data_IF_273663766641
#
_entry.id   IF_273663766641
#
_cell.length_a   1.000
_cell.length_b   1.000
_cell.length_c   1.000
_cell.angle_alpha   90.00
_cell.angle_beta   90.00
_cell.angle_gamma   90.00
#
_symmetry.space_group_name_H-M   'P 1'
#
loop_
_entity.id
_entity.type
_entity.pdbx_description
1 polymer ?
#
# COMPACT_ATOMS: atom_id res chain seq x y z
N UNK A 1 4.26 34.56 12.83
CA UNK A 1 4.59 34.43 14.17
C UNK A 1 5.79 35.90 14.66
N UNK A 2 4.97 37.16 15.28
CA UNK A 2 6.36 37.92 15.60
C UNK A 2 7.55 37.54 16.31
N UNK A 3 7.55 36.45 16.86
CA UNK A 3 8.46 36.13 17.69
C UNK A 3 9.10 34.82 16.91
N UNK A 4 9.41 34.32 15.67
CA UNK A 4 9.73 33.55 14.93
C UNK A 4 11.26 34.12 14.61
N UNK A 5 11.79 33.14 15.07
CA UNK A 5 13.66 33.10 14.61
C UNK A 5 13.57 32.22 13.47
N UNK A 6 14.60 32.79 12.26
CA UNK A 6 15.30 32.26 11.12
C UNK A 6 16.61 30.87 11.69
N UNK A 7 16.82 32.21 12.86
CA UNK A 7 18.67 31.47 13.11
C UNK A 7 18.51 29.76 13.70
N UNK A 8 17.27 29.34 14.50
CA UNK A 8 16.71 28.55 15.43
C UNK A 8 16.02 27.84 15.12
N UNK A 9 15.82 26.48 14.98
CA UNK A 9 14.56 25.64 14.40
C UNK A 9 13.94 25.54 15.71
N UNK A 10 12.64 26.21 15.74
CA UNK A 10 11.40 26.31 16.72
C UNK A 10 10.22 25.25 16.51
N UNK A 11 9.64 24.71 17.52
CA UNK A 11 8.36 24.19 17.89
C UNK A 11 7.31 25.07 17.95
N UNK A 12 6.61 25.04 16.84
CA UNK A 12 4.86 25.54 17.01
C UNK A 12 4.01 24.59 17.07
N UNK A 13 2.63 24.53 18.07
CA UNK A 13 2.05 23.57 18.17
C UNK A 13 0.51 24.21 17.59
N UNK A 14 -0.23 23.46 16.73
CA UNK A 14 -1.78 23.70 16.56
C UNK A 14 -2.59 23.27 17.42
N UNK A 15 -3.27 23.34 18.26
CA UNK A 15 -4.69 22.95 18.97
C UNK A 15 -5.75 22.85 17.91
N UNK A 16 -6.31 21.66 17.87
CA UNK A 16 -7.19 20.92 16.89
C UNK A 16 -8.30 20.53 17.90
N UNK A 17 -8.68 20.97 18.83
CA UNK A 17 -8.94 19.93 19.50
C UNK A 17 -10.86 20.36 19.32
N UNK A 18 -11.31 21.52 19.11
CA UNK A 18 -12.46 22.22 19.44
C UNK A 18 -12.85 21.72 17.47
N UNK A 19 -12.51 21.87 16.52
CA UNK A 19 -12.82 21.64 15.20
C UNK A 19 -12.72 19.77 15.31
N UNK A 20 -11.82 18.91 15.79
CA UNK A 20 -11.84 17.43 15.82
C UNK A 20 -13.20 17.18 16.79
N UNK A 21 -13.62 17.85 18.15
CA UNK A 21 -14.76 18.12 18.51
C UNK A 21 -16.06 17.68 18.01
N UNK A 22 -16.14 18.44 16.71
CA UNK A 22 -17.67 18.63 16.02
C UNK A 22 -17.77 17.35 14.69
N UNK A 23 -16.91 17.02 14.37
CA UNK A 23 -16.93 14.99 13.91
C UNK A 23 -15.36 14.87 14.38
N UNK A 24 -15.31 13.24 15.27
CA UNK A 24 -14.31 12.95 15.81
C UNK A 24 -13.82 11.63 14.87
N UNK A 25 -15.01 11.46 14.19
CA UNK A 25 -14.83 10.32 13.02
C UNK A 25 -14.30 10.66 11.53
N UNK A 26 -13.90 12.04 11.41
CA UNK A 26 -13.61 12.68 10.15
C UNK A 26 -11.55 12.51 10.08
N UNK A 27 -11.77 12.17 9.00
CA UNK A 27 -10.03 12.66 8.62
C UNK A 27 -10.55 13.62 8.35
N UNK A 28 -9.10 14.32 9.02
CA UNK A 28 -9.31 16.60 8.80
C UNK A 28 -7.55 16.58 7.94
N UNK A 29 -7.74 16.69 6.95
CA UNK A 29 -6.56 17.52 6.44
C UNK A 29 -6.40 18.97 6.77
N UNK A 30 -4.86 18.91 7.40
CA UNK A 30 -4.15 20.39 7.60
C UNK A 30 -3.57 20.77 6.54
N UNK A 31 -3.64 22.07 6.25
CA UNK A 31 -2.86 22.53 5.16
C UNK A 31 -2.03 23.84 5.53
N UNK A 32 -0.94 24.20 5.01
CA UNK A 32 0.01 25.40 5.41
C UNK A 32 0.48 25.87 4.16
N UNK A 33 -0.45 26.79 3.63
CA UNK A 33 0.26 27.73 2.68
C UNK A 33 0.73 28.76 3.35
N UNK A 34 1.71 29.50 2.97
CA UNK A 34 2.04 30.93 2.59
C UNK A 34 2.48 31.76 1.43
N UNK A 35 2.36 33.35 1.82
CA UNK A 35 2.33 34.09 0.72
C UNK A 35 3.60 34.31 0.87
N UNK A 36 4.16 34.78 -0.62
CA UNK A 36 5.45 35.42 -1.14
C UNK A 36 5.94 36.56 -0.18
N UNK A 37 5.52 37.10 0.44
CA UNK A 37 5.29 38.18 1.50
C UNK A 37 5.62 37.83 2.84
N UNK A 38 5.71 36.35 3.02
CA UNK A 38 5.88 35.72 4.51
C UNK A 38 7.56 35.11 4.11
N UNK A 39 8.11 34.98 2.89
CA UNK A 39 9.65 34.17 2.74
C UNK A 39 10.50 35.83 3.21
N UNK A 40 11.45 34.91 3.62
CA UNK A 40 13.06 35.89 3.51
C UNK A 40 13.90 35.58 2.17
N UNK A 41 13.31 35.09 1.21
CA UNK A 41 14.05 34.50 0.28
C UNK A 41 14.34 36.15 -0.76
N UNK A 42 15.27 36.32 -0.78
CA UNK A 42 15.74 38.07 -1.63
C UNK A 42 15.66 38.00 -3.07
N UNK A 43 14.60 38.34 -3.60
CA UNK A 43 14.63 38.32 -4.77
C UNK A 43 15.12 39.91 -5.45
N UNK A 44 15.87 39.85 -6.56
CA UNK A 44 16.61 40.75 -7.16
C UNK A 44 15.33 41.43 -7.16
N UNK A 45 15.20 43.01 -7.33
CA UNK A 45 14.05 43.70 -8.44
C UNK A 45 14.37 43.53 -9.72
N UNK A 46 14.43 42.14 -10.31
CA UNK A 46 14.55 42.32 -11.72
C UNK A 46 13.64 42.99 -12.33
N UNK A 47 13.68 43.98 -13.00
CA UNK A 47 13.69 45.14 -13.87
C UNK A 47 11.87 45.24 -14.44
N UNK A 48 10.70 44.82 -13.82
CA UNK A 48 9.60 44.68 -14.24
C UNK A 48 8.89 45.21 -12.98
N UNK A 49 8.15 46.84 -13.25
CA UNK A 49 7.81 47.70 -12.27
C UNK A 49 6.64 47.24 -11.13
N UNK A 50 6.98 45.36 -10.71
CA UNK A 50 5.67 45.01 -10.03
C UNK A 50 5.94 45.10 -8.37
N UNK A 51 5.70 45.65 -7.73
CA UNK A 51 5.53 46.30 -6.15
C UNK A 51 5.18 45.31 -5.60
N UNK A 52 6.16 44.03 -4.62
CA UNK A 52 5.82 43.12 -3.82
C UNK A 52 4.68 43.22 -3.42
N UNK A 53 4.32 44.29 -2.91
CA UNK A 53 2.87 44.60 -1.34
C UNK A 53 2.25 44.69 -2.43
N UNK A 54 1.93 44.91 -3.61
CA UNK A 54 0.37 44.72 -4.48
C UNK A 54 0.31 43.40 -4.45
N UNK A 55 1.16 42.82 -5.08
CA UNK A 55 1.03 41.29 -5.23
C UNK A 55 0.70 40.97 -4.45
N UNK A 56 1.36 40.87 -3.05
CA UNK A 56 0.95 40.01 -1.36
C UNK A 56 -0.50 39.71 -1.41
N UNK A 57 -0.95 40.84 -1.75
CA UNK A 57 -2.68 41.36 -1.59
C UNK A 57 -3.43 40.85 -2.60
N UNK A 58 -2.73 40.40 -3.88
CA UNK A 58 -3.79 39.23 -4.80
C UNK A 58 -3.38 38.03 -4.46
N UNK A 59 -3.43 37.98 -3.15
CA UNK A 59 -3.53 36.05 -3.36
C UNK A 59 -5.10 35.54 -2.01
N UNK A 60 -5.37 34.89 -2.90
CA UNK A 60 -6.48 34.11 -2.85
C UNK A 60 -7.05 33.35 -1.31
N UNK A 61 -6.38 33.68 -0.56
CA UNK A 61 -6.67 32.86 0.55
C UNK A 61 -7.96 33.19 1.37
N UNK A 62 -8.53 32.19 1.54
CA UNK A 62 -9.61 32.62 2.91
C UNK A 62 -10.96 33.36 1.93
N UNK A 63 -10.88 33.57 1.11
CA UNK A 63 -11.84 34.17 0.05
C UNK A 63 -12.99 32.93 -0.35
N UNK A 64 -14.27 33.70 -0.24
CA UNK A 64 -15.27 32.53 -1.01
C UNK A 64 -15.23 32.65 -2.21
N UNK A 65 -15.80 31.80 -3.04
CA UNK A 65 -15.81 31.51 -4.12
C UNK A 65 -17.51 32.34 -5.04
N UNK A 66 -17.36 32.61 -6.71
CA UNK A 66 -19.00 32.90 -6.98
C UNK A 66 -20.54 32.11 -5.94
N UNK A 67 -19.86 31.15 -5.42
CA UNK A 67 -20.93 30.32 -4.61
C UNK A 67 -21.36 30.52 -3.21
N UNK A 68 -20.14 31.53 -2.71
CA UNK A 68 -20.02 31.11 -1.19
C UNK A 68 -19.55 30.41 -0.71
N UNK A 69 -18.51 29.62 -1.37
CA UNK A 69 -17.74 28.26 -0.35
C UNK A 69 -16.47 28.93 -0.39
N UNK A 70 -16.00 28.95 0.96
CA UNK A 70 -14.50 28.64 1.35
C UNK A 70 -13.59 28.42 -0.14
N UNK A 71 -13.06 29.32 -0.70
CA UNK A 71 -11.59 29.28 -1.75
C UNK A 71 -10.91 28.59 -0.99
N UNK A 72 -10.04 27.10 -1.92
CA UNK A 72 -8.88 26.64 -1.19
C UNK A 72 -7.74 27.47 -0.59
N UNK A 73 -7.18 27.31 0.36
CA UNK A 73 -6.20 28.17 0.61
C UNK A 73 -4.81 27.30 0.02
N UNK A 74 -4.81 26.54 -0.70
CA UNK A 74 -3.98 26.03 -1.30
C UNK A 74 -3.54 26.43 -3.04
N UNK A 75 -4.77 27.45 -3.11
CA UNK A 75 -5.16 27.52 -4.57
C UNK A 75 -5.62 26.65 -5.15
N UNK A 76 -5.82 26.74 -6.56
CA UNK A 76 -5.86 25.72 -7.70
C UNK A 76 -4.26 25.13 -8.43
N UNK A 77 -4.21 24.44 -9.41
CA UNK A 77 -3.11 24.23 -10.24
C UNK A 77 -2.15 25.57 -10.27
N UNK A 78 -2.90 26.69 -10.25
CA UNK A 78 -1.72 27.77 -10.85
C UNK A 78 -1.28 28.30 -9.39
N UNK A 79 -1.89 28.03 -7.97
CA UNK A 79 -1.59 28.22 -6.40
C UNK A 79 -2.48 29.23 -6.28
N UNK A 80 -1.96 30.71 -5.68
CA UNK A 80 -2.81 31.21 -5.01
C UNK A 80 -3.15 33.04 -5.06
N UNK A 81 -1.90 33.09 -5.92
CA UNK A 81 -2.46 34.41 -6.56
C UNK A 81 -2.74 34.11 -7.60
N UNK A 82 -3.62 33.38 -9.05
CA UNK A 82 -4.45 33.16 -9.86
C UNK A 82 -5.70 32.62 -9.18
N UNK A 83 -6.83 32.90 -10.32
CA UNK A 83 -8.01 32.86 -10.32
C UNK A 83 -8.80 31.41 -10.83
N UNK A 84 -9.42 30.81 -10.68
CA UNK A 84 -9.96 30.15 -11.65
C UNK A 84 -10.48 30.70 -13.05
N UNK A 85 -10.55 32.21 -12.90
CA UNK A 85 -10.95 32.88 -14.14
C UNK A 85 -10.00 32.83 -15.33
N UNK A 86 -10.09 32.31 -15.94
CA UNK A 86 -9.52 32.52 -17.48
C UNK A 86 -8.94 33.77 -18.22
N UNK A 87 -9.68 34.91 -18.01
CA UNK A 87 -9.25 35.43 -18.28
C UNK A 87 -8.66 36.64 -17.16
N UNK A 88 -8.66 36.20 -16.03
CA UNK A 88 -8.12 37.06 -15.23
C UNK A 88 -6.76 36.97 -14.82
N UNK A 89 -6.43 35.58 -15.38
CA UNK A 89 -5.07 34.76 -15.20
C UNK A 89 -4.15 35.48 -16.73
N UNK A 90 -4.12 36.75 -16.57
CA UNK A 90 -3.49 37.05 -17.93
C UNK A 90 -1.91 37.37 -17.06
N UNK A 91 -0.69 36.49 -17.89
CA UNK A 91 0.57 36.87 -17.81
C UNK A 91 1.05 34.87 -16.83
N UNK A 92 0.40 34.13 -16.32
CA UNK A 92 0.47 33.23 -15.68
C UNK A 92 1.67 32.11 -16.97
N UNK A 93 2.94 32.15 -16.31
CA UNK A 93 3.85 31.41 -16.81
C UNK A 93 4.59 29.88 -16.33
N UNK A 94 3.85 28.51 -16.66
CA UNK A 94 4.21 27.37 -15.55
C UNK A 94 5.94 27.08 -15.73
N UNK A 95 6.55 27.55 -16.30
CA UNK A 95 8.30 27.90 -16.28
C UNK A 95 8.46 27.73 -15.62
N UNK A 96 8.05 29.30 -14.18
CA UNK A 96 8.55 29.95 -13.52
C UNK A 96 7.86 29.38 -12.41
N UNK A 97 7.16 28.23 -12.08
CA UNK A 97 6.80 27.77 -10.71
C UNK A 97 7.43 27.17 -10.08
N UNK A 98 9.13 27.03 -10.57
CA UNK A 98 10.09 26.85 -9.53
C UNK A 98 11.05 27.52 -9.28
N UNK A 99 10.78 29.07 -9.28
CA UNK A 99 10.94 30.32 -9.62
C UNK A 99 10.36 30.65 -7.88
N UNK A 100 10.55 30.53 -6.64
CA UNK A 100 10.92 31.21 -5.44
C UNK A 100 10.28 32.91 -5.48
N UNK A 101 10.62 33.49 -6.63
CA UNK A 101 10.65 35.02 -7.03
C UNK A 101 9.28 35.16 -7.72
N UNK A 102 8.23 34.32 -8.56
CA UNK A 102 7.66 34.11 -9.07
C UNK A 102 6.47 33.90 -8.49
N UNK A 103 4.96 34.45 -8.90
CA UNK A 103 3.47 33.95 -8.36
C UNK A 103 3.18 32.78 -8.62
N UNK A 104 3.82 31.77 -9.63
CA UNK A 104 3.61 30.63 -10.10
C UNK A 104 4.15 29.19 -8.54
N UNK A 105 5.21 29.80 -8.34
CA UNK A 105 5.29 29.20 -7.20
C UNK A 105 4.97 28.65 -5.76
N UNK A 106 3.74 29.53 -5.66
CA UNK A 106 2.78 29.13 -4.64
C UNK A 106 1.77 28.66 -4.85
N UNK A 107 2.15 27.27 -5.25
CA UNK A 107 1.46 26.37 -5.72
C UNK A 107 1.20 25.70 -4.86
N UNK A 108 0.08 24.56 -5.00
CA UNK A 108 -0.06 23.48 -4.03
C UNK A 108 0.99 22.57 -3.25
N UNK A 109 1.77 22.37 -4.58
CA UNK A 109 3.28 21.79 -4.74
C UNK A 109 3.95 22.02 -3.90
N UNK A 110 4.51 22.79 -3.79
CA UNK A 110 5.34 23.59 -2.11
C UNK A 110 4.68 23.64 -0.89
N UNK A 111 3.39 23.42 -0.78
CA UNK A 111 2.54 23.34 0.28
C UNK A 111 2.69 22.08 1.14
N UNK A 112 2.63 22.13 2.34
CA UNK A 112 2.84 21.23 3.24
C UNK A 112 0.96 20.94 3.50
N UNK A 113 0.71 19.70 3.64
CA UNK A 113 0.01 19.65 3.26
C UNK A 113 -0.21 17.69 4.27
N UNK A 114 -0.96 17.67 5.36
CA UNK A 114 -1.08 16.22 6.48
C UNK A 114 -2.47 15.81 6.74
N UNK A 115 -2.93 14.53 6.37
CA UNK A 115 -4.06 14.17 6.79
C UNK A 115 -3.52 13.45 8.36
N UNK A 116 -4.94 13.76 9.34
CA UNK A 116 -4.57 13.67 10.47
C UNK A 116 -6.09 12.70 10.76
N UNK A 117 -6.11 11.67 11.64
CA UNK A 117 -7.10 11.00 12.33
C UNK A 117 -7.11 10.51 13.62
N UNK A 118 -7.86 11.05 14.49
CA UNK A 118 -7.97 10.55 16.00
C UNK A 118 -8.71 9.37 16.69
N UNK A 119 -8.34 8.41 16.97
CA UNK A 119 -8.73 7.09 17.28
C UNK A 119 -8.18 6.84 18.46
N UNK A 120 -9.09 5.65 19.00
CA UNK A 120 -8.08 4.82 20.39
C UNK A 120 -8.17 3.35 19.92
N UNK A 121 -8.43 3.16 18.64
CA UNK A 121 -8.58 2.03 18.63
C UNK A 121 -7.28 1.65 16.73
N UNK A 122 -6.68 0.73 17.95
CA UNK A 122 -5.41 -0.06 16.94
C UNK A 122 -5.60 -1.28 16.20
N UNK A 123 -5.94 -1.01 15.27
CA UNK A 123 -5.60 -2.44 14.23
C UNK A 123 -4.30 -2.90 14.07
N UNK A 124 -4.57 -4.80 13.97
CA UNK A 124 -3.38 -5.40 13.46
C UNK A 124 -4.00 -6.53 12.10
N UNK A 125 -3.76 -6.70 11.24
CA UNK A 125 -4.07 -7.49 9.91
C UNK A 125 -3.18 -8.47 9.90
N UNK A 126 -3.66 -9.52 10.05
CA UNK A 126 -2.89 -10.97 8.82
C UNK A 126 -3.47 -11.73 8.20
N UNK A 127 -3.21 -11.80 6.81
CA UNK A 127 -4.02 -12.67 5.74
C UNK A 127 -3.22 -13.85 6.13
N UNK A 128 -3.92 -14.99 5.83
CA UNK A 128 -3.62 -16.60 6.15
C UNK A 128 -3.70 -16.79 3.74
N UNK A 129 -2.75 -17.97 3.88
CA UNK A 129 -2.65 -18.16 2.27
C UNK A 129 -4.42 -19.30 1.95
N UNK A 130 -5.00 -19.29 2.81
CA UNK A 130 -6.07 -19.52 2.66
C UNK A 130 -7.45 -19.13 2.93
N UNK A 131 -6.92 -17.62 2.46
CA UNK A 131 -8.02 -16.73 2.21
C UNK A 131 -8.52 -16.16 3.37
N UNK A 132 -7.46 -16.62 5.04
CA UNK A 132 -8.51 -16.43 5.66
C UNK A 132 -7.67 -14.81 6.12
N UNK A 133 -8.52 -13.99 7.30
CA UNK A 133 -8.36 -13.20 7.40
C UNK A 133 -8.24 -12.87 9.14
N UNK A 134 -6.96 -12.78 10.33
CA UNK A 134 -7.23 -12.68 11.00
C UNK A 134 -6.67 -10.98 11.20
N UNK A 135 -7.74 -10.64 12.64
CA UNK A 135 -7.69 -9.15 13.01
C UNK A 135 -7.91 -8.73 14.33
N UNK A 136 -6.62 -8.27 15.02
CA UNK A 136 -6.55 -7.97 16.33
C UNK A 136 -7.40 -6.62 16.32
N UNK A 137 -7.87 -5.99 17.24
CA UNK A 137 -8.46 -4.43 17.29
C UNK A 137 -7.76 -4.23 19.37
N UNK A 138 -7.28 -3.54 19.44
CA UNK A 138 -6.60 -2.54 20.80
C UNK A 138 -7.23 -1.23 21.27
N UNK A 139 -7.10 -1.27 22.49
CA UNK A 139 -6.68 0.65 22.28
C UNK A 139 -5.54 0.75 22.33
N UNK A 140 -5.08 2.31 21.99
CA UNK A 140 -4.07 2.77 21.78
C UNK A 140 -3.31 3.38 23.19
N UNK A 141 -4.28 3.65 24.37
CA UNK A 141 -4.75 4.09 25.00
C UNK A 141 -3.58 3.52 26.49
N UNK A 142 -4.70 2.56 26.50
CA UNK A 142 -4.00 1.69 27.35
C UNK A 142 -3.91 0.17 26.62
N UNK A 143 -3.27 -0.27 25.56
CA UNK A 143 -2.59 -1.77 25.27
C UNK A 143 -3.97 -2.73 25.27
N UNK A 144 -5.01 -2.54 25.50
CA UNK A 144 -6.30 -3.96 26.05
C UNK A 144 -7.00 -4.37 25.10
N UNK A 145 -7.30 -5.34 24.49
CA UNK A 145 -8.05 -6.30 23.56
C UNK A 145 -9.82 -5.26 23.52
N UNK A 146 -9.95 -4.62 22.87
CA UNK A 146 -11.56 -3.96 22.32
C UNK A 146 -12.08 -5.24 21.86
N UNK A 147 -12.90 -5.53 23.50
CA UNK A 147 -14.05 -6.74 22.91
C UNK A 147 -15.44 -6.06 21.95
N UNK A 148 -15.49 -6.62 20.97
CA UNK A 148 -17.53 -6.38 20.63
C UNK A 148 -16.86 -5.69 19.41
N UNK A 149 -15.65 -5.52 19.14
CA UNK A 149 -15.74 -4.02 17.84
C UNK A 149 -16.39 -4.35 16.83
N UNK A 150 -17.07 -3.93 16.25
CA UNK A 150 -16.99 -4.03 14.12
C UNK A 150 -16.44 -3.78 13.24
N UNK A 151 -16.66 -4.78 13.03
CA UNK A 151 -15.22 -4.84 11.54
C UNK A 151 -15.99 -4.88 10.17
N UNK A 152 -16.27 -3.76 9.59
CA UNK A 152 -16.79 -4.23 8.19
C UNK A 152 -15.36 -4.17 7.20
N UNK A 153 -15.81 -4.61 6.14
CA UNK A 153 -14.45 -5.04 5.42
C UNK A 153 -15.03 -4.74 4.61
N UNK A 154 -14.02 -3.60 3.31
CA UNK A 154 -14.43 -3.57 2.27
C UNK A 154 -13.93 -3.11 0.78
N UNK A 155 -14.45 -3.39 -0.26
CA UNK A 155 -13.55 -3.44 -1.44
C UNK A 155 -13.16 -2.24 -1.72
N UNK A 156 -12.49 -2.04 -2.95
CA UNK A 156 -11.62 -0.86 -3.28
C UNK A 156 -12.87 0.27 -3.92
N UNK A 157 -14.00 -0.36 -4.22
CA UNK A 157 -15.31 0.23 -4.77
C UNK A 157 -16.26 0.94 -3.54
N UNK A 158 -15.28 0.58 -2.27
CA UNK A 158 -16.09 0.67 -1.19
C UNK A 158 -17.75 -0.14 -0.72
N UNK A 159 -17.61 -1.12 -1.04
CA UNK A 159 -18.76 -2.12 -1.13
C UNK A 159 -18.42 -3.15 0.11
N UNK A 160 -19.51 -4.06 0.59
CA UNK A 160 -18.89 -4.44 2.00
C UNK A 160 -18.54 -5.91 1.32
N UNK A 161 -17.17 -6.44 1.82
CA UNK A 161 -17.22 -7.82 1.64
C UNK A 161 -17.81 -8.80 2.68
N UNK A 162 -17.57 -8.23 4.09
CA UNK A 162 -17.83 -9.27 5.26
C UNK A 162 -18.01 -8.39 6.20
N UNK A 163 -18.74 -8.49 7.49
CA UNK A 163 -18.69 -8.21 8.84
C UNK A 163 -18.49 -9.07 9.56
N UNK A 164 -17.73 -8.49 10.60
CA UNK A 164 -17.65 -9.41 12.05
C UNK A 164 -16.68 -8.92 13.12
N UNK A 165 -16.86 -9.26 14.36
CA UNK A 165 -17.40 -8.57 15.90
C UNK A 165 -16.27 -9.22 16.25
N UNK A 166 -15.23 -8.56 17.32
CA UNK A 166 -13.61 -9.08 18.04
C UNK A 166 -14.65 -9.92 19.01
N UNK A 167 -13.48 -10.70 19.58
CA UNK A 167 -14.02 -11.61 20.75
C UNK A 167 -13.71 -10.73 22.21
N UNK A 168 -13.38 -11.54 23.01
CA UNK A 168 -12.73 -11.07 24.05
C UNK A 168 -11.59 -10.87 24.17
N UNK A 169 -10.65 -11.42 23.62
CA UNK A 169 -9.46 -10.99 23.16
C UNK A 169 -9.33 -10.15 22.06
N UNK A 170 -10.37 -9.20 22.02
CA UNK A 170 -9.87 -7.75 20.82
C UNK A 170 -9.70 -8.67 19.27
N UNK A 171 -9.78 -10.44 19.05
CA UNK A 171 -9.61 -10.75 17.96
C UNK A 171 -10.85 -11.29 16.78
N UNK A 172 -10.76 -11.05 15.88
CA UNK A 172 -11.89 -11.75 14.88
C UNK A 172 -11.04 -12.14 13.56
N UNK A 173 -11.67 -13.77 13.25
CA UNK A 173 -10.81 -14.57 12.03
C UNK A 173 -12.12 -13.99 11.35
N UNK A 174 -12.04 -14.12 9.83
CA UNK A 174 -12.93 -14.17 9.00
C UNK A 174 -12.44 -15.07 8.17
N UNK A 175 -12.62 -16.10 7.39
CA UNK A 175 -12.55 -17.10 6.81
C UNK A 175 -13.32 -17.46 5.37
N UNK A 176 -12.70 -17.68 4.66
CA UNK A 176 -13.14 -17.52 3.12
C UNK A 176 -13.79 -16.54 2.72
N UNK A 177 -12.50 -15.60 2.77
CA UNK A 177 -12.91 -14.25 1.90
C UNK A 177 -13.04 -14.42 0.40
N UNK A 178 -13.65 -14.23 -0.21
CA UNK A 178 -14.38 -14.05 -1.67
C UNK A 178 -13.26 -12.75 -2.38
N UNK A 179 -12.50 -11.93 -1.72
CA UNK A 179 -11.41 -11.43 -1.76
C UNK A 179 -11.01 -10.55 -1.04
N UNK A 180 -9.11 -10.04 -1.77
CA UNK A 180 -8.79 -9.22 -0.47
C UNK A 180 -9.63 -7.64 -0.29
N UNK A 181 -9.96 -7.26 1.26
CA UNK A 181 -10.28 -6.41 1.25
C UNK A 181 -8.97 -5.17 1.04
N UNK A 182 -9.97 -4.32 0.59
CA UNK A 182 -9.24 -2.90 0.25
C UNK A 182 -8.85 -1.88 1.60
N UNK A 183 -9.95 -2.01 2.37
CA UNK A 183 -9.78 -1.21 3.65
C UNK A 183 -10.50 -1.78 4.63
N UNK A 184 -10.12 -2.21 6.16
CA UNK A 184 -11.30 -2.58 7.23
C UNK A 184 -11.01 -1.24 8.14
N UNK A 185 -12.53 -1.73 8.25
CA UNK A 185 -13.36 -0.39 9.18
C UNK A 185 -13.61 -1.00 10.71
N UNK A 186 -13.07 -0.76 11.69
CA UNK A 186 -13.33 -1.29 13.26
C UNK A 186 -14.18 0.34 13.96
N UNK A 187 -14.81 -0.05 14.24
CA UNK A 187 -16.19 0.68 14.93
C UNK A 187 -16.01 0.23 16.46
N UNK A 188 -16.37 0.88 17.49
CA UNK A 188 -16.27 0.83 18.89
C UNK A 188 -16.89 1.92 19.74
N UNK A 189 -18.06 1.71 20.20
CA UNK A 189 -18.76 3.11 20.72
C UNK A 189 -18.51 4.26 19.41
N UNK A 190 -18.33 5.21 20.37
CA UNK A 190 -17.80 6.64 19.10
C UNK A 190 -16.70 6.90 18.50
N UNK A 191 -15.97 5.62 19.01
CA UNK A 191 -14.41 5.52 17.82
C UNK A 191 -14.56 4.46 16.99
N UNK A 192 -14.01 5.24 15.71
CA UNK A 192 -14.07 4.64 14.13
C UNK A 192 -12.39 3.98 14.39
N UNK A 193 -12.20 3.14 13.89
CA UNK A 193 -10.60 3.01 13.23
C UNK A 193 -10.50 2.38 12.03
N UNK A 194 -9.42 2.69 10.65
CA UNK A 194 -9.14 2.46 9.56
C UNK A 194 -7.99 1.90 9.05
N UNK A 195 -7.95 0.44 8.44
CA UNK A 195 -6.65 -0.50 8.17
C UNK A 195 -6.52 -0.11 6.62
N UNK A 196 -5.76 0.37 6.20
CA UNK A 196 -5.77 -0.03 4.44
C UNK A 196 -4.72 -1.13 3.90
N UNK A 197 -5.96 -2.26 3.45
CA UNK A 197 -5.15 -3.74 3.50
C UNK A 197 -4.29 -3.83 2.00
N UNK A 198 -3.77 -2.78 1.21
CA UNK A 198 -3.13 -2.82 -0.03
C UNK A 198 -1.64 -3.36 0.44
N UNK A 199 -1.34 -3.97 -0.56
CA UNK A 199 -0.09 -5.32 -0.33
C UNK A 199 1.55 -4.53 -0.08
N UNK A 200 1.22 -2.92 -0.92
CA UNK A 200 2.44 -2.01 -0.41
C UNK A 200 2.81 -1.42 0.87
N UNK A 201 1.78 -1.95 1.82
CA UNK A 201 1.96 -1.10 3.59
C UNK A 201 1.92 -2.47 4.08
N UNK A 202 2.38 -3.59 3.90
CA UNK A 202 2.49 -5.06 4.77
C UNK A 202 3.80 -4.89 5.03
N UNK A 203 3.92 -5.09 6.46
CA UNK A 203 5.46 -5.32 6.84
C UNK A 203 6.10 -5.77 6.43
N UNK A 204 7.81 -5.81 6.09
CA UNK A 204 8.79 -6.30 5.72
C UNK A 204 8.85 -7.68 6.56
N UNK A 205 9.04 -8.90 6.02
CA UNK A 205 9.32 -9.83 7.14
C UNK A 205 10.66 -10.33 6.60
N UNK A 206 11.53 -9.84 5.85
CA UNK A 206 12.76 -9.76 5.87
C UNK A 206 13.72 -10.53 6.76
N UNK A 207 13.68 -10.01 8.01
CA UNK A 207 14.29 -10.01 9.40
C UNK A 207 14.05 -11.45 9.90
N UNK A 208 12.90 -12.31 9.88
CA UNK A 208 12.26 -13.12 10.04
C UNK A 208 13.49 -14.22 9.28
N UNK A 209 13.27 -15.25 10.04
CA UNK A 209 13.89 -16.82 9.01
C UNK A 209 12.58 -17.24 8.31
N UNK A 210 11.85 -16.54 7.27
CA UNK A 210 10.54 -17.39 6.77
C UNK A 210 11.10 -18.01 5.09
N UNK A 211 11.82 -18.18 5.30
CA UNK A 211 12.59 -19.03 3.99
C UNK A 211 12.19 -20.06 4.01
N UNK A 212 12.00 -20.89 3.12
CA UNK A 212 11.16 -22.23 2.83
C UNK A 212 10.76 -22.63 1.55
N UNK A 213 10.30 -23.99 1.33
CA UNK A 213 9.96 -24.64 -0.08
C UNK A 213 8.29 -24.16 0.74
N UNK A 214 7.75 -23.15 -0.09
CA UNK A 214 5.64 -23.02 -0.05
C UNK A 214 5.54 -23.70 -0.97
N UNK A 215 4.22 -24.80 -0.75
CA UNK A 215 3.70 -25.54 -1.49
C UNK A 215 2.19 -24.14 -2.28
N UNK A 216 2.88 -24.35 -3.47
CA UNK A 216 2.15 -23.64 -4.93
C UNK A 216 0.82 -24.78 -4.62
N UNK A 217 -0.13 -24.65 -4.23
CA UNK A 217 -1.19 -24.81 -4.26
C UNK A 217 -1.48 -26.47 -5.11
N UNK A 218 -1.69 -27.86 -4.39
CA UNK A 218 -1.88 -28.76 -4.75
C UNK A 218 -1.02 -30.02 -3.80
N UNK A 219 -1.21 -30.98 -4.57
CA UNK A 219 -0.24 -32.12 -3.84
C UNK A 219 0.67 -31.67 -4.01
N UNK A 220 1.70 -32.03 -2.80
CA UNK A 220 3.47 -31.76 -2.34
C UNK A 220 4.22 -32.82 -2.85
N UNK A 221 5.80 -32.89 -3.33
CA UNK A 221 6.22 -34.35 -3.56
C UNK A 221 7.75 -33.30 -3.94
N UNK A 222 8.63 -34.47 -3.57
CA UNK A 222 10.19 -34.09 -3.86
C UNK A 222 10.62 -35.06 -4.78
N UNK A 223 11.09 -34.45 -5.95
CA UNK A 223 12.24 -34.95 -6.96
C UNK A 223 13.99 -34.59 -6.92
N UNK A 224 14.49 -36.12 -6.75
CA UNK A 224 15.67 -35.86 -6.66
C UNK A 224 16.47 -36.96 -7.50
N UNK A 225 17.38 -36.84 -8.40
CA UNK A 225 18.41 -37.88 -8.85
C UNK A 225 19.31 -38.07 -8.33
N UNK A 226 19.84 -39.51 -9.06
CA UNK A 226 21.27 -39.78 -8.77
C UNK A 226 22.17 -38.84 -8.58
N UNK A 227 21.90 -38.10 -9.68
CA UNK A 227 23.21 -36.55 -9.07
C UNK A 227 22.54 -35.26 -9.56
N UNK A 228 23.28 -34.07 -9.25
CA UNK A 228 22.49 -32.92 -9.58
C UNK A 228 22.75 -32.58 -11.14
N UNK A 229 24.15 -33.39 -12.51
CA UNK A 229 24.52 -32.08 -13.25
C UNK A 229 24.77 -33.99 -14.45
N UNK A 230 24.09 -34.07 -15.39
CA UNK A 230 24.27 -34.46 -16.66
C UNK A 230 24.72 -33.96 -18.08
N UNK A 231 25.71 -34.79 -18.41
CA UNK A 231 26.01 -34.62 -19.61
C UNK A 231 25.19 -34.86 -21.01
N UNK A 232 24.98 -34.18 -22.20
CA UNK A 232 24.68 -34.85 -23.51
C UNK A 232 25.12 -36.33 -23.95
N UNK A 233 23.61 -37.11 -23.51
CA UNK A 233 23.85 -38.61 -23.87
C UNK A 233 24.06 -39.04 -22.74
N UNK A 234 23.71 -38.80 -21.64
CA UNK A 234 23.65 -39.29 -19.82
C UNK A 234 22.31 -40.39 -19.93
N UNK A 235 21.90 -41.01 -19.27
CA UNK A 235 20.76 -41.49 -18.68
C UNK A 235 20.72 -41.04 -17.51
N UNK A 236 19.06 -40.16 -17.12
CA UNK A 236 19.06 -39.33 -16.37
C UNK A 236 17.92 -40.64 -15.30
N UNK A 237 18.16 -40.66 -14.19
CA UNK A 237 17.79 -41.68 -12.92
C UNK A 237 16.93 -41.16 -11.70
N UNK A 238 16.14 -40.30 -12.17
CA UNK A 238 15.13 -39.61 -10.77
C UNK A 238 14.00 -40.41 -10.19
N UNK A 239 14.02 -39.70 -8.80
CA UNK A 239 12.70 -40.32 -8.52
C UNK A 239 12.09 -39.22 -7.55
N UNK A 240 10.74 -39.45 -7.95
CA UNK A 240 9.62 -38.92 -7.39
C UNK A 240 8.70 -39.32 -6.24
N UNK A 241 9.10 -38.37 -5.01
CA UNK A 241 8.34 -38.65 -4.17
C UNK A 241 7.34 -38.12 -3.70
N UNK A 242 5.73 -38.53 -3.93
CA UNK A 242 4.56 -37.94 -3.91
C UNK A 242 4.24 -37.76 -2.31
N UNK A 243 3.54 -36.81 -1.86
CA UNK A 243 3.06 -36.63 -0.11
C UNK A 243 1.38 -36.35 -0.63
N UNK A 244 1.28 -37.47 0.04
CA UNK A 244 -0.51 -37.63 0.60
C UNK A 244 -0.43 -37.92 1.66
N UNK A 245 -0.58 -36.86 2.84
CA UNK A 245 -0.35 -36.86 4.00
C UNK A 245 -1.97 -37.18 4.57
N UNK A 246 -3.03 -37.05 3.63
CA UNK A 246 -4.48 -36.87 4.41
C UNK A 246 -4.81 -38.68 3.28
N UNK A 247 -4.42 -39.32 3.21
CA UNK A 247 -4.66 -41.16 2.68
C UNK A 247 -5.26 -40.77 0.99
N UNK A 248 -5.95 -39.43 0.41
CA UNK A 248 -7.12 -39.72 -0.47
C UNK A 248 -6.70 -39.75 -1.71
N UNK A 249 -5.40 -39.52 -2.36
CA UNK A 249 -5.22 -40.35 -3.84
C UNK A 249 -5.40 -41.99 -3.84
N UNK A 250 -6.46 -41.62 -4.77
CA UNK A 250 -6.37 -43.49 -5.70
C UNK A 250 -4.89 -43.76 -6.10
N UNK A 251 -5.11 -45.70 -5.68
CA UNK A 251 -3.85 -46.26 -5.73
C UNK A 251 -3.97 -46.17 -7.22
N UNK A 252 -2.45 -46.04 -7.97
CA UNK A 252 -2.33 -45.74 -9.22
C UNK A 252 -2.02 -44.28 -9.94
N UNK A 253 -2.07 -43.38 -9.05
CA UNK A 253 -2.19 -42.00 -9.52
C UNK A 253 -0.84 -41.12 -10.24
N UNK A 254 -1.41 -40.83 -11.79
CA UNK A 254 -0.39 -40.74 -12.79
C UNK A 254 0.53 -39.18 -12.40
N UNK A 255 1.81 -39.31 -12.59
CA UNK A 255 2.67 -38.72 -12.07
C UNK A 255 3.30 -38.51 -13.86
N UNK A 256 3.22 -36.86 -14.33
CA UNK A 256 3.96 -36.61 -15.72
C UNK A 256 5.00 -36.56 -15.65
N UNK A 257 6.28 -36.73 -16.04
CA UNK A 257 7.34 -36.08 -16.19
C UNK A 257 7.65 -35.67 -17.85
N UNK A 258 8.20 -34.57 -18.06
CA UNK A 258 8.45 -33.75 -18.81
C UNK A 258 10.08 -33.17 -18.42
N UNK A 259 10.67 -33.66 -19.54
CA UNK A 259 11.79 -32.64 -19.75
C UNK A 259 11.90 -31.44 -20.80
N UNK A 260 12.75 -30.45 -20.35
CA UNK A 260 12.17 -29.49 -21.57
C UNK A 260 14.01 -28.77 -21.48
N UNK A 261 14.26 -28.53 -22.75
CA UNK A 261 15.63 -27.70 -22.77
C UNK A 261 15.59 -26.58 -22.06
N UNK A 262 16.90 -25.63 -22.39
CA UNK A 262 17.28 -24.44 -21.53
C UNK A 262 16.45 -23.36 -22.80
N UNK A 263 15.63 -23.41 -24.05
CA UNK A 263 15.29 -22.71 -24.96
C UNK A 263 13.89 -23.13 -24.69
N UNK A 264 13.45 -23.87 -23.68
CA UNK A 264 11.41 -24.39 -23.18
C UNK A 264 11.29 -25.64 -24.15
N UNK A 265 12.17 -26.06 -24.72
CA UNK A 265 11.30 -27.06 -25.97
C UNK A 265 11.27 -28.41 -25.31
N UNK A 266 10.26 -28.83 -25.58
CA UNK A 266 9.91 -30.38 -24.64
C UNK A 266 10.84 -31.50 -25.41
N UNK A 267 11.54 -32.05 -24.76
CA UNK A 267 12.44 -33.11 -25.17
C UNK A 267 11.83 -34.41 -24.85
N UNK A 268 11.22 -34.98 -23.68
CA UNK A 268 10.91 -36.13 -23.24
C UNK A 268 9.80 -35.89 -22.43
N UNK A 269 8.55 -36.97 -22.52
CA UNK A 269 7.65 -36.80 -21.61
C UNK A 269 7.01 -38.10 -21.34
N UNK A 270 7.01 -38.78 -20.45
CA UNK A 270 6.41 -39.78 -19.90
C UNK A 270 5.59 -39.92 -18.74
N UNK A 271 4.83 -40.86 -18.62
CA UNK A 271 3.71 -41.21 -17.61
C UNK A 271 3.93 -42.23 -16.96
N UNK A 272 4.16 -41.83 -15.67
CA UNK A 272 3.98 -43.09 -14.56
C UNK A 272 3.02 -42.68 -13.59
N UNK A 273 2.17 -44.27 -13.68
CA UNK A 273 1.33 -44.61 -13.10
C UNK A 273 1.56 -45.77 -12.10
N UNK A 274 2.78 -46.38 -11.59
CA UNK A 274 3.56 -46.82 -10.53
C UNK A 274 4.43 -46.69 -10.10
N UNK A 275 3.69 -46.89 -8.74
CA UNK A 275 4.49 -46.22 -7.45
C UNK A 275 4.86 -47.18 -6.01
N UNK A 276 5.89 -47.14 -5.72
CA UNK A 276 6.31 -48.13 -4.45
C UNK A 276 6.23 -47.55 -3.14
N UNK A 277 5.36 -47.53 -2.71
CA UNK A 277 5.43 -46.67 -1.39
C UNK A 277 4.92 -45.27 -1.52
N UNK A 278 4.96 -44.44 -2.86
CA UNK A 278 4.78 -42.97 -3.21
C UNK A 278 5.57 -42.20 -3.99
N UNK A 279 6.67 -43.62 -4.13
CA UNK A 279 7.53 -43.28 -4.80
C UNK A 279 7.60 -43.29 -6.15
N UNK A 280 7.66 -42.22 -7.24
CA UNK A 280 7.66 -42.88 -8.64
C UNK A 280 8.35 -43.07 -9.31
N UNK A 281 9.55 -43.99 -9.60
CA UNK A 281 10.79 -43.79 -10.58
C UNK A 281 10.60 -43.78 -11.91
N UNK A 282 11.50 -42.56 -12.22
CA UNK A 282 11.07 -41.49 -13.33
C UNK A 282 12.54 -41.55 -14.27
N UNK A 283 12.81 -42.69 -15.45
CA UNK A 283 13.97 -42.91 -15.87
C UNK A 283 13.65 -41.71 -17.45
N UNK A 284 15.00 -41.66 -17.78
CA UNK A 284 14.82 -40.34 -19.29
C UNK A 284 16.23 -40.62 -19.98
N UNK A 285 16.66 -40.33 -20.98
CA UNK A 285 18.22 -40.20 -21.33
C UNK A 285 18.72 -39.01 -22.85
N UNK A 286 19.18 -38.52 -22.28
CA UNK A 286 19.37 -36.99 -23.17
C UNK A 286 19.84 -37.90 -24.19
N UNK A 287 19.63 -36.61 -25.53
CA UNK A 287 20.07 -36.44 -26.61
C UNK A 287 21.78 -36.23 -26.85
N UNK A 288 22.63 -36.83 -27.94
CA UNK A 288 23.81 -36.88 -27.78
C UNK A 288 24.02 -35.61 -28.20
N UNK A 289 23.17 -34.85 -28.62
CA UNK A 289 23.49 -33.05 -29.36
C UNK A 289 22.85 -32.31 -28.95
N UNK A 290 22.70 -32.66 -27.64
CA UNK A 290 21.48 -31.62 -26.41
C UNK A 290 22.44 -30.24 -26.39
N UNK A 291 21.54 -29.57 -26.38
CA UNK A 291 22.47 -27.98 -26.00
C UNK A 291 22.59 -27.82 -24.74
N UNK A 292 24.20 -27.17 -24.30
CA UNK A 292 24.18 -27.23 -22.95
C UNK A 292 24.13 -25.75 -22.43
#
# INVERSE_FOLDING_TARGET
>A
NPNASALSWQRYMLDLKDVIRQDPNAIYQVRFAFRRGYTEWACNASGDGENPSVEDEMAHVGQTDEYGNLASMMGDYRGIYFTNDWSANDGYEWSRRDDPCAREYYNYEHFASRNIFVSNLGLTAKRGKDNSLFVAVTNLHNAEPVNNATLELVSYQLQPIAKARTDADGIAVVEGLREVPFVIVATHGDNKGYLRMADGNTLSLSRFDVAGVEAQHGLKGYLYGDRGVWRPGDSIYLNFVLEDVAGTLPQGHPVTLELTDPRGALQYRTVSTQSVSGVYALHCTTRGDAPT
#
